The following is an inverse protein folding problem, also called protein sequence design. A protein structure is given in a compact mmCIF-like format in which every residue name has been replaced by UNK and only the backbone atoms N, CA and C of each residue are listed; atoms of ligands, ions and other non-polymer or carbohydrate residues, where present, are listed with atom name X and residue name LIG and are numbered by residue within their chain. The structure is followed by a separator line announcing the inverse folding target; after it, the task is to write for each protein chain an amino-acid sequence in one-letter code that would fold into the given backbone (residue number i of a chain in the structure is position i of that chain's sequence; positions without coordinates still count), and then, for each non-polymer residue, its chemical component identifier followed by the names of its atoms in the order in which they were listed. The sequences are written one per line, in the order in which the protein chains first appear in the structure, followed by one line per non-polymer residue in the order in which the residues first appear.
data_IF_258237089914
#
_entry.id   IF_258237089914
#
_cell.length_a   1.000
_cell.length_b   1.000
_cell.length_c   1.000
_cell.angle_alpha   90.00
_cell.angle_beta   90.00
_cell.angle_gamma   90.00
#
_symmetry.space_group_name_H-M   'P 1'
#
loop_
_entity.id
_entity.type
_entity.pdbx_description
1 polymer ?
#
# COMPACT_ATOMS: atom_id res chain seq x y z
N UNK A 1 -1.33 -0.98 -18.56
CA UNK A 1 -0.73 -1.32 -20.10
C UNK A 1 -0.93 0.73 -20.66
N UNK A 2 -0.14 0.97 -21.17
CA UNK A 2 -0.01 2.47 -21.24
C UNK A 2 0.03 2.42 -23.40
N UNK A 3 -1.09 3.19 -23.43
CA UNK A 3 -1.56 3.80 -24.79
C UNK A 3 -0.98 5.15 -24.58
N UNK A 4 -0.41 5.50 -26.07
CA UNK A 4 0.20 6.67 -26.61
C UNK A 4 -0.73 7.55 -27.65
N UNK A 5 -1.28 8.58 -27.54
CA UNK A 5 -1.69 9.19 -28.84
C UNK A 5 -2.88 9.97 -27.59
N UNK A 6 -4.05 11.09 -28.56
CA UNK A 6 -4.69 11.88 -28.53
C UNK A 6 -5.74 11.35 -27.45
N UNK A 7 -5.89 9.66 -27.16
CA UNK A 7 -6.86 9.32 -26.30
C UNK A 7 -6.05 8.11 -25.67
N UNK A 8 -4.65 8.45 -25.46
CA UNK A 8 -4.09 7.30 -24.60
C UNK A 8 -4.43 7.69 -23.09
N UNK A 9 -4.26 6.87 -22.64
CA UNK A 9 -3.69 6.75 -20.97
C UNK A 9 -3.19 5.70 -20.38
N UNK A 10 -3.25 5.24 -18.92
CA UNK A 10 -2.88 4.06 -18.31
C UNK A 10 -4.31 3.37 -17.87
N UNK A 11 -4.18 1.60 -17.74
CA UNK A 11 -5.21 0.73 -17.08
C UNK A 11 -4.06 -0.33 -16.80
N UNK A 12 -5.12 -0.59 -15.38
CA UNK A 12 -4.32 -1.59 -14.85
C UNK A 12 -4.40 -2.86 -15.87
N UNK A 13 -2.93 -2.90 -14.80
CA UNK A 13 -2.55 -4.38 -16.02
C UNK A 13 -3.11 -5.94 -15.93
N UNK A 14 -3.62 -5.52 -14.16
CA UNK A 14 -3.97 -6.99 -14.27
C UNK A 14 -5.62 -6.37 -13.32
N UNK A 15 -6.17 -7.19 -13.00
CA UNK A 15 -7.82 -7.34 -11.91
C UNK A 15 -7.32 -6.16 -10.53
N UNK A 16 -8.21 -5.92 -9.88
CA UNK A 16 -7.63 -5.05 -8.65
C UNK A 16 -7.41 -5.65 -7.73
N UNK A 17 -8.27 -6.74 -8.09
CA UNK A 17 -8.19 -8.44 -6.42
C UNK A 17 -6.84 -8.68 -6.62
N UNK A 18 -5.93 -8.43 -7.60
CA UNK A 18 -4.62 -9.18 -8.50
C UNK A 18 -3.50 -8.17 -7.98
N UNK A 19 -3.73 -7.18 -7.44
CA UNK A 19 -2.78 -5.75 -7.28
C UNK A 19 -2.16 -5.43 -5.52
N UNK A 20 -1.51 -5.74 -5.02
CA UNK A 20 -1.77 -5.70 -3.85
C UNK A 20 -0.97 -4.49 -3.50
N UNK A 21 -1.82 -3.64 -2.16
CA UNK A 21 -0.83 -2.27 -1.96
C UNK A 21 0.30 -2.47 -1.72
N UNK A 22 0.82 -3.12 -0.76
CA UNK A 22 2.22 -3.59 -0.49
C UNK A 22 2.90 -2.98 -1.85
N UNK A 23 2.47 -4.04 -2.79
CA UNK A 23 3.36 -3.89 -4.26
C UNK A 23 3.84 -2.33 -4.45
N UNK A 24 2.43 -2.05 -4.83
CA UNK A 24 2.40 -0.33 -5.69
C UNK A 24 3.49 0.57 -4.36
N UNK A 25 3.24 0.08 -3.24
CA UNK A 25 4.47 1.11 -2.08
C UNK A 25 5.95 0.69 -2.29
N UNK A 26 5.98 -0.59 -2.15
CA UNK A 26 7.47 -1.04 -2.42
C UNK A 26 7.66 -0.69 -4.29
N UNK A 27 6.97 -0.46 -5.66
CA UNK A 27 7.33 -0.16 -6.71
C UNK A 27 7.58 1.77 -6.78
N UNK A 28 6.44 2.30 -5.80
CA UNK A 28 7.27 4.21 -5.59
C UNK A 28 8.15 4.54 -4.57
N UNK A 29 8.31 3.75 -3.78
CA UNK A 29 9.11 4.08 -2.56
C UNK A 29 10.69 3.35 -2.18
N UNK A 30 10.76 2.22 -2.93
CA UNK A 30 11.71 1.01 -2.62
C UNK A 30 11.28 0.40 -1.54
N UNK A 31 11.68 -0.16 -0.73
CA UNK A 31 11.68 -1.17 0.43
C UNK A 31 10.81 -0.80 1.40
N UNK A 32 10.02 -0.85 2.10
CA UNK A 32 9.48 -0.15 3.35
C UNK A 32 10.36 -0.32 4.58
N UNK A 33 10.95 1.01 4.67
CA UNK A 33 11.80 1.30 6.37
C UNK A 33 11.07 1.92 7.36
N UNK A 34 11.27 0.92 8.50
CA UNK A 34 10.92 1.85 9.85
C UNK A 34 12.01 3.21 10.27
N UNK A 35 13.88 2.33 9.88
CA UNK A 35 14.28 3.62 10.10
C UNK A 35 15.73 3.40 8.75
N UNK A 36 15.82 4.61 8.96
CA UNK A 36 16.82 5.38 7.47
C UNK A 36 18.06 4.80 7.31
N UNK A 37 18.69 3.97 8.87
CA UNK A 37 19.89 3.55 8.68
C UNK A 37 19.74 1.89 9.47
N UNK A 38 20.78 1.12 9.56
CA UNK A 38 20.45 0.31 10.78
C UNK A 38 21.73 1.05 12.23
N UNK A 39 21.25 0.79 13.35
CA UNK A 39 21.20 1.49 14.59
C UNK A 39 22.42 0.41 14.79
N UNK A 40 23.13 0.92 15.74
CA UNK A 40 24.71 0.62 16.75
C UNK A 40 24.27 -0.94 17.41
N UNK A 41 23.17 -1.21 17.96
CA UNK A 41 22.27 -2.04 18.69
C UNK A 41 21.50 -2.66 17.90
N UNK A 42 22.50 -4.20 17.87
CA UNK A 42 21.34 -5.34 17.27
C UNK A 42 20.07 -5.71 18.14
N UNK A 43 20.48 -5.17 19.01
CA UNK A 43 18.64 -5.71 19.48
C UNK A 43 17.60 -5.14 18.81
N UNK A 44 18.03 -3.66 18.55
CA UNK A 44 17.17 -2.51 18.12
C UNK A 44 16.70 -2.80 16.68
N UNK A 45 17.89 -2.70 15.89
CA UNK A 45 17.63 -3.77 14.42
C UNK A 45 17.01 -4.88 14.17
N UNK A 46 16.91 -5.87 15.45
CA UNK A 46 15.56 -7.00 15.32
C UNK A 46 14.24 -6.52 15.22
N UNK A 47 14.15 -5.85 16.40
CA UNK A 47 12.97 -5.03 16.48
C UNK A 47 12.48 -3.85 15.35
N UNK A 48 12.98 -3.35 14.51
CA UNK A 48 12.88 -2.83 13.31
C UNK A 48 12.99 -3.88 12.23
N UNK A 49 13.40 -4.76 12.18
CA UNK A 49 13.17 -6.14 11.37
C UNK A 49 11.51 -6.65 11.53
N UNK A 50 11.75 -6.58 12.85
CA UNK A 50 9.99 -7.52 13.05
C UNK A 50 8.61 -6.44 12.51
N UNK A 51 9.20 -5.43 12.83
CA UNK A 51 8.11 -4.00 12.95
C UNK A 51 7.80 -3.89 11.48
N UNK A 52 8.95 -3.43 10.15
CA UNK A 52 8.71 -3.64 8.81
C UNK A 52 7.78 -4.82 8.77
N UNK A 53 8.37 -6.14 8.82
CA UNK A 53 7.42 -7.23 8.73
C UNK A 53 5.85 -7.08 9.13
N UNK A 54 5.71 -6.39 10.02
CA UNK A 54 4.46 -6.14 10.67
C UNK A 54 3.55 -5.02 9.32
N UNK A 55 4.35 -3.78 9.23
CA UNK A 55 4.06 -3.07 8.88
C UNK A 55 3.47 -3.44 7.04
N UNK A 56 4.69 -4.55 6.35
CA UNK A 56 3.91 -4.78 5.13
C UNK A 56 2.69 -6.12 5.24
N UNK A 57 2.21 -6.39 6.52
CA UNK A 57 1.23 -7.30 6.79
C UNK A 57 0.19 -6.26 7.07
N UNK A 58 0.37 -5.09 6.92
CA UNK A 58 -0.94 -4.20 7.18
C UNK A 58 -1.09 -4.09 5.87
N UNK A 59 -0.36 -3.22 5.17
CA UNK A 59 -0.28 -3.37 3.38
C UNK A 59 -1.08 -4.67 2.23
N UNK A 60 -0.64 -5.62 3.17
CA UNK A 60 -0.68 -7.19 2.70
C UNK A 60 -2.40 -6.98 2.03
N UNK A 61 -2.93 -5.53 1.72
CA UNK A 61 -4.30 -5.38 1.01
C UNK A 61 -4.18 -5.68 -0.64
N UNK A 62 -5.48 -5.62 -1.17
CA UNK A 62 -5.45 -5.42 -2.90
C UNK A 62 -6.22 -4.45 -2.70
N UNK A 63 -6.00 -3.82 -3.90
CA UNK A 63 -6.97 -2.66 -4.59
C UNK A 63 -8.68 -3.12 -4.33
N UNK A 64 -8.78 -3.89 -4.93
CA UNK A 64 -10.46 -3.92 -4.51
C UNK A 64 -10.94 -3.97 -3.17
N UNK A 65 -9.63 -4.60 -1.94
CA UNK A 65 -10.06 -4.06 -0.42
C UNK A 65 -10.49 -3.32 0.07
N UNK A 66 -9.94 -1.76 -0.82
CA UNK A 66 -9.91 -0.29 -0.36
C UNK A 66 -11.41 0.19 -0.88
N UNK A 67 -12.30 -1.20 -1.60
CA UNK A 67 -13.98 -0.33 -1.78
C UNK A 67 -14.54 -0.43 -0.20
N UNK A 68 -13.72 -1.38 0.52
CA UNK A 68 -15.00 -1.51 1.62
C UNK A 68 -14.56 -0.31 2.75
N UNK A 69 -13.57 0.81 2.31
CA UNK A 69 -13.58 1.90 3.05
C UNK A 69 -14.26 3.11 2.31
N UNK A 70 -14.34 2.77 1.11
CA UNK A 70 -15.31 3.74 0.80
C UNK A 70 -16.93 3.47 1.43
N UNK A 71 -17.33 2.23 1.39
CA UNK A 71 -18.51 2.46 1.90
C UNK A 71 -18.58 2.79 3.96
N UNK A 72 -17.01 2.82 4.44
CA UNK A 72 -17.17 3.40 5.37
C UNK A 72 -17.10 4.95 5.57
N UNK A 73 -16.53 5.52 4.60
CA UNK A 73 -16.38 6.81 4.22
C UNK A 73 -18.16 7.39 4.10
N UNK A 74 -18.81 6.39 3.35
CA UNK A 74 -20.68 7.31 3.12
C UNK A 74 -21.35 6.70 4.25
N UNK A 75 -21.12 5.86 4.92
CA UNK A 75 -21.63 5.75 6.35
C UNK A 75 -21.35 6.85 7.25
N UNK A 76 -20.02 7.40 7.23
CA UNK A 76 -19.76 8.29 8.38
C UNK A 76 -20.26 9.71 7.98
N UNK A 77 -20.17 10.04 6.43
CA UNK A 77 -21.45 10.94 5.37
C UNK A 77 -22.58 11.19 6.25
N UNK A 78 -23.23 10.02 6.12
CA UNK A 78 -25.06 10.37 6.18
C UNK A 78 -25.39 9.97 7.51
N UNK A 79 -24.57 10.05 8.72
CA UNK A 79 -24.15 10.47 10.54
C UNK A 79 -23.87 11.59 10.41
N UNK A 80 -23.83 12.44 9.72
CA UNK A 80 -22.65 14.18 9.62
C UNK A 80 -23.87 15.03 9.23
N UNK A 81 -25.38 14.43 8.90
CA UNK A 81 -26.56 15.25 8.15
C UNK A 81 -27.30 14.88 9.44
#
# INVERSE_FOLDING_TARGET
MSTRGARGGYLLAKSPKDIKIVDILIALEDDIKIVDSKVDNPILNLFFEESKEKTKRIFDLTLADLDKYEGKYNEFLHYNI
#
